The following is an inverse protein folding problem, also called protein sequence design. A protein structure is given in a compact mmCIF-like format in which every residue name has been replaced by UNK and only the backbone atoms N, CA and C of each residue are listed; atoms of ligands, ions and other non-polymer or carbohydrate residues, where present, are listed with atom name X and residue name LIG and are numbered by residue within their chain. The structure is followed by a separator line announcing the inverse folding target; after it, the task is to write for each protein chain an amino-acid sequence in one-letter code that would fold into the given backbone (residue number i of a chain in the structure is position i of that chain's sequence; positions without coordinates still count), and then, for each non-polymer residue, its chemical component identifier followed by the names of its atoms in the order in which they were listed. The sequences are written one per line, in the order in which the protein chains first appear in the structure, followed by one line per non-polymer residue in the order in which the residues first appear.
data_IF_874239225119
#
_entry.id   IF_874239225119
#
_cell.length_a   1.000
_cell.length_b   1.000
_cell.length_c   1.000
_cell.angle_alpha   90.00
_cell.angle_beta   90.00
_cell.angle_gamma   90.00
#
_symmetry.space_group_name_H-M   'P 1'
#
loop_
_entity.id
_entity.type
_entity.pdbx_description
1 polymer ?
#
# COMPACT_ATOMS: atom_id res chain seq x y z
N UNK A 1 -13.05 23.07 -5.37
CA UNK A 1 -11.74 22.25 -4.37
C UNK A 1 -12.44 20.93 -4.68
N UNK A 2 -10.98 20.21 -4.82
CA UNK A 2 -11.14 19.16 -4.65
C UNK A 2 -11.25 18.54 -3.25
N UNK A 3 -12.46 17.28 -3.00
CA UNK A 3 -12.69 16.28 -1.99
C UNK A 3 -10.85 15.56 -1.60
N UNK A 4 -10.71 15.48 -0.47
CA UNK A 4 -9.46 14.32 -0.12
C UNK A 4 -10.16 13.57 0.92
N UNK A 5 -9.76 12.42 0.46
CA UNK A 5 -10.30 10.96 1.78
C UNK A 5 -9.02 10.24 1.75
N UNK A 6 -9.09 9.83 3.00
CA UNK A 6 -7.98 8.97 3.56
C UNK A 6 -8.63 7.74 4.28
N UNK A 7 -7.43 6.70 3.88
CA UNK A 7 -8.06 5.33 4.74
C UNK A 7 -6.86 4.73 5.20
N UNK A 8 -6.64 4.15 6.24
CA UNK A 8 -4.84 3.60 6.98
C UNK A 8 -5.31 2.28 7.55
N UNK A 9 -3.92 1.32 6.75
CA UNK A 9 -3.77 -0.57 7.08
C UNK A 9 -2.58 -0.41 7.36
N UNK A 10 -2.45 -1.22 8.90
CA UNK A 10 -1.44 -1.79 9.15
C UNK A 10 -1.32 -3.16 8.37
N UNK A 11 -0.26 -3.40 8.12
CA UNK A 11 0.47 -4.88 7.70
C UNK A 11 1.76 -5.08 7.90
N UNK A 12 2.25 -6.74 7.59
CA UNK A 12 3.32 -7.26 8.24
C UNK A 12 3.89 -7.94 7.12
N UNK A 13 5.64 -8.20 6.98
CA UNK A 13 6.14 -9.26 5.88
C UNK A 13 6.72 -9.20 6.71
N UNK A 14 7.40 -10.91 6.74
CA UNK A 14 8.19 -11.77 7.10
C UNK A 14 9.36 -11.63 6.76
N UNK A 15 10.94 -11.49 7.45
CA UNK A 15 11.84 -11.58 7.49
C UNK A 15 12.78 -12.57 6.01
N UNK A 16 13.20 -11.50 5.09
CA UNK A 16 13.71 -12.19 4.04
C UNK A 16 12.51 -12.45 3.06
N UNK A 17 11.35 -11.87 2.76
CA UNK A 17 10.09 -12.25 1.98
C UNK A 17 9.98 -11.30 0.94
N UNK A 18 9.50 -12.39 0.31
CA UNK A 18 9.07 -10.99 -1.14
C UNK A 18 6.91 -11.37 -1.15
N UNK A 19 6.49 -10.01 -0.74
CA UNK A 19 5.01 -10.34 -0.73
C UNK A 19 4.26 -9.39 -1.48
N UNK A 20 2.91 -9.77 -1.97
CA UNK A 20 2.29 -8.86 -2.77
C UNK A 20 1.02 -8.37 -2.27
N UNK A 21 0.74 -7.33 -1.98
CA UNK A 21 -0.22 -6.53 -1.24
C UNK A 21 -1.19 -5.57 -2.67
N UNK A 22 -2.50 -5.90 -2.29
CA UNK A 22 -3.88 -5.39 -2.88
C UNK A 22 -4.39 -3.90 -2.38
N UNK A 23 -4.20 -2.99 -2.47
CA UNK A 23 -5.04 -2.36 -2.05
C UNK A 23 -6.26 -1.22 -3.23
N UNK A 24 -6.94 -0.83 -2.56
CA UNK A 24 -8.43 -0.50 -3.17
C UNK A 24 -9.44 0.65 -1.71
N UNK A 25 -10.05 1.45 -2.80
CA UNK A 25 -10.92 1.68 -2.28
C UNK A 25 -12.51 1.48 -1.75
N UNK A 26 -12.44 -0.06 -2.89
CA UNK A 26 -13.77 -0.63 -2.58
C UNK A 26 -15.24 0.47 -3.41
N UNK A 27 -16.34 -0.10 -3.08
CA UNK A 27 -17.58 0.51 -3.73
C UNK A 27 -17.80 1.93 -3.56
N UNK A 28 -17.14 2.63 -2.84
CA UNK A 28 -17.21 4.29 -3.12
C UNK A 28 -16.05 4.69 -3.85
N UNK A 29 -15.17 3.99 -4.88
CA UNK A 29 -14.34 4.63 -5.75
C UNK A 29 -15.72 5.41 -6.50
N UNK A 30 -14.78 6.61 -7.15
CA UNK A 30 -15.14 7.76 -8.22
C UNK A 30 -14.49 7.41 -9.52
N UNK A 31 -13.59 6.28 -9.40
CA UNK A 31 -12.87 6.09 -10.89
C UNK A 31 -14.08 5.95 -11.81
N UNK A 32 -13.83 6.53 -13.00
CA UNK A 32 -12.43 7.32 -13.52
C UNK A 32 -11.91 8.84 -13.01
N UNK A 33 -13.09 9.40 -12.20
CA UNK A 33 -13.03 10.87 -11.73
C UNK A 33 -12.44 11.15 -10.33
N UNK A 34 -11.11 9.89 -9.93
CA UNK A 34 -10.32 10.07 -9.09
C UNK A 34 -8.92 9.91 -9.27
N UNK A 35 -8.15 10.43 -8.55
CA UNK A 35 -6.91 9.55 -8.29
C UNK A 35 -6.51 9.19 -7.23
N UNK A 36 -6.21 7.96 -7.11
CA UNK A 36 -5.87 7.10 -5.86
C UNK A 36 -3.94 6.42 -5.89
N UNK A 37 -3.54 6.91 -4.47
CA UNK A 37 -2.50 6.12 -4.47
C UNK A 37 -2.32 5.93 -2.82
N UNK A 38 -1.49 5.27 -2.73
CA UNK A 38 -1.17 4.20 -1.40
C UNK A 38 0.42 4.79 -0.69
N UNK A 39 0.32 5.15 0.11
CA UNK A 39 2.10 5.49 0.85
C UNK A 39 2.36 4.27 1.91
N UNK A 40 3.54 3.86 1.99
CA UNK A 40 3.84 2.68 2.65
C UNK A 40 5.10 3.47 3.85
N UNK A 41 4.96 3.50 5.21
CA UNK A 41 5.50 3.49 6.24
C UNK A 41 6.09 2.58 7.21
N UNK A 42 7.23 2.02 6.97
CA UNK A 42 7.45 0.83 8.01
C UNK A 42 7.79 1.66 8.91
N UNK A 43 7.33 0.70 10.44
CA UNK A 43 7.06 1.04 11.70
C UNK A 43 8.95 0.88 11.77
N UNK A 44 9.30 2.40 12.73
CA UNK A 44 10.60 1.91 13.35
C UNK A 44 10.92 1.45 13.89
N UNK A 45 11.71 -0.01 14.19
CA UNK A 45 12.05 -0.51 15.28
C UNK A 45 13.03 -0.64 16.28
N UNK A 46 13.42 0.08 17.23
CA UNK A 46 14.23 0.55 18.22
C UNK A 46 15.43 -0.59 18.29
N UNK A 47 14.84 -2.13 18.78
CA UNK A 47 15.73 -2.67 18.60
C UNK A 47 16.58 -3.22 17.49
N UNK A 48 16.05 -2.57 16.11
CA UNK A 48 16.34 -3.01 14.75
C UNK A 48 17.04 -1.83 14.22
N UNK A 49 17.72 -1.18 14.99
CA UNK A 49 19.00 0.27 14.67
C UNK A 49 19.54 0.42 12.75
N UNK A 50 19.88 -1.24 12.00
CA UNK A 50 19.85 -1.15 10.76
C UNK A 50 19.16 -1.69 10.00
N UNK A 51 17.78 -1.52 10.64
CA UNK A 51 16.33 -1.67 9.49
C UNK A 51 17.07 -1.20 8.11
N UNK A 52 16.72 -2.02 7.26
CA UNK A 52 16.66 -1.27 5.59
C UNK A 52 15.79 -1.15 5.16
N UNK A 53 15.84 -0.27 4.26
CA UNK A 53 13.86 -0.07 3.92
C UNK A 53 13.33 -1.20 3.03
N UNK A 54 12.27 -1.12 2.99
CA UNK A 54 11.22 -2.33 2.03
C UNK A 54 11.55 -2.02 0.55
N UNK A 55 11.99 -2.74 -0.02
CA UNK A 55 11.81 -2.87 -1.59
C UNK A 55 10.90 -2.75 -2.50
N UNK A 56 10.86 -1.94 -3.68
CA UNK A 56 9.30 -2.42 -4.16
C UNK A 56 9.67 -2.69 -5.92
N UNK A 57 9.60 -4.43 -5.33
CA UNK A 57 10.23 -4.78 -6.86
C UNK A 57 8.97 -5.17 -7.76
N UNK A 58 7.32 -4.60 -7.73
CA UNK A 58 6.93 -4.52 -8.20
C UNK A 58 5.63 -3.64 -7.97
N UNK A 59 5.09 -3.20 -9.28
CA UNK A 59 3.97 -1.95 -8.95
C UNK A 59 3.24 -1.89 -9.62
N UNK A 60 1.49 -2.07 -9.99
CA UNK A 60 0.50 -2.05 -10.68
C UNK A 60 -0.30 -1.60 -9.87
N UNK A 61 -1.07 -0.26 -11.23
CA UNK A 61 -2.54 0.59 -10.68
C UNK A 61 -3.55 -0.45 -12.07
N UNK A 62 -4.64 -1.00 -11.99
CA UNK A 62 -5.30 -1.46 -12.66
C UNK A 62 -6.86 -0.53 -12.40
N UNK A 63 -7.75 -0.10 -13.04
CA UNK A 63 -8.88 0.11 -13.15
C UNK A 63 -10.06 -1.45 -13.46
N UNK A 64 -10.22 -2.11 -11.97
CA UNK A 64 -11.32 -3.03 -12.45
C UNK A 64 -12.56 -2.59 -12.25
N UNK A 65 -13.57 -2.16 -12.74
CA UNK A 65 -14.66 -1.93 -13.65
C UNK A 65 -15.91 -3.31 -13.18
N UNK A 66 -15.33 -4.53 -13.30
CA UNK A 66 -16.32 -6.01 -13.02
C UNK A 66 -16.55 -5.95 -11.29
N UNK A 67 -15.95 -5.56 -10.74
CA UNK A 67 -15.61 -6.24 -9.11
C UNK A 67 -16.63 -4.88 -8.22
N UNK A 68 -16.55 -3.55 -8.89
CA UNK A 68 -17.31 -2.05 -8.27
C UNK A 68 -16.16 -2.10 -6.89
N UNK A 69 -14.98 -2.11 -7.54
CA UNK A 69 -13.64 -1.85 -6.43
C UNK A 69 -13.05 -0.58 -6.77
N UNK A 70 -13.54 0.12 -8.59
CA UNK A 70 -13.11 1.16 -8.90
C UNK A 70 -11.25 1.12 -9.14
N UNK A 71 -10.54 1.92 -9.20
CA UNK A 71 -9.11 1.73 -8.99
C UNK A 71 -8.12 0.76 -8.17
N UNK A 72 -7.44 -0.41 -8.41
CA UNK A 72 -6.85 -1.16 -7.50
C UNK A 72 -5.15 -1.21 -7.67
N UNK A 73 -4.83 -0.49 -6.77
CA UNK A 73 -3.47 -0.83 -6.94
C UNK A 73 -2.48 -2.13 -6.11
N UNK A 74 -1.67 -2.48 -6.57
CA UNK A 74 -0.66 -3.54 -6.49
C UNK A 74 0.19 -3.63 -6.00
N UNK A 75 0.93 -3.90 -5.41
CA UNK A 75 2.65 -3.63 -4.92
C UNK A 75 3.14 -5.01 -4.18
N UNK A 76 4.16 -5.34 -4.78
CA UNK A 76 5.02 -6.43 -4.46
C UNK A 76 6.48 -5.72 -3.49
N UNK A 77 6.40 -5.97 -2.48
CA UNK A 77 7.40 -5.66 -1.23
C UNK A 77 8.18 -6.44 -1.04
N UNK A 78 9.22 -6.28 -1.07
CA UNK A 78 10.62 -7.29 -0.63
C UNK A 78 11.03 -6.61 1.33
N UNK A 79 11.23 -7.74 1.88
CA UNK A 79 11.88 -7.57 3.01
C UNK A 79 13.39 -7.93 3.30
N UNK A 80 14.31 -7.09 2.66
CA UNK A 80 15.45 -7.36 3.06
C UNK A 80 15.79 -7.91 4.44
N UNK A 81 15.40 -7.53 5.60
CA UNK A 81 15.89 -7.31 6.76
C UNK A 81 15.39 -8.56 7.46
N UNK A 82 16.74 -9.15 8.42
CA UNK A 82 16.17 -10.74 8.93
C UNK A 82 15.33 -11.05 10.09
N UNK A 83 14.58 -9.82 10.59
CA UNK A 83 13.02 -9.70 11.07
C UNK A 83 11.74 -9.24 10.05
N UNK A 84 10.81 -9.63 10.88
CA UNK A 84 9.51 -9.01 10.11
C UNK A 84 9.71 -7.65 10.46
N UNK A 85 8.58 -6.42 9.19
CA UNK A 85 8.97 -5.95 9.38
C UNK A 85 6.78 -5.32 9.43
N UNK A 86 6.61 -4.40 10.00
CA UNK A 86 5.75 -4.38 10.08
C UNK A 86 5.40 -2.74 9.49
N UNK A 87 4.62 -2.14 8.73
CA UNK A 87 4.48 -0.48 8.11
C UNK A 87 3.00 -0.19 8.00
N UNK A 88 2.61 0.91 7.90
CA UNK A 88 1.33 1.68 7.81
C UNK A 88 1.24 1.47 6.09
N UNK A 89 0.28 1.35 5.21
CA UNK A 89 -0.49 2.14 4.32
C UNK A 89 -1.38 2.80 4.25
N UNK A 90 -0.74 3.58 3.83
CA UNK A 90 -2.13 5.47 4.07
C UNK A 90 -2.41 5.19 2.95
N UNK A 91 -3.94 5.36 2.37
CA UNK A 91 -4.28 5.31 0.95
C UNK A 91 -5.00 6.71 0.89
N UNK A 92 -5.05 7.05 -0.19
CA UNK A 92 -5.04 8.89 -0.32
C UNK A 92 -6.08 8.74 -1.42
N UNK A 93 -7.19 9.73 -1.50
CA UNK A 93 -8.00 9.82 -3.04
C UNK A 93 -8.27 11.21 -3.06
N UNK A 94 -8.64 11.88 -4.23
CA UNK A 94 -8.88 13.28 -4.34
C UNK A 94 -9.43 13.47 -5.82
N UNK A 95 -10.62 13.61 -5.43
CA UNK A 95 -12.06 13.64 -6.64
C UNK A 95 -12.82 15.09 -6.37
#
# INVERSE_FOLDING_TARGET
MANIDYKRGTYSIPAHATQQFTFWWGRDSKTPDEFFDVSIAPHFDKNHRAMEPLRQTARTVVWDTTAGVGTVLTWTLQNPNNFPVTFEANHVRIY
#
